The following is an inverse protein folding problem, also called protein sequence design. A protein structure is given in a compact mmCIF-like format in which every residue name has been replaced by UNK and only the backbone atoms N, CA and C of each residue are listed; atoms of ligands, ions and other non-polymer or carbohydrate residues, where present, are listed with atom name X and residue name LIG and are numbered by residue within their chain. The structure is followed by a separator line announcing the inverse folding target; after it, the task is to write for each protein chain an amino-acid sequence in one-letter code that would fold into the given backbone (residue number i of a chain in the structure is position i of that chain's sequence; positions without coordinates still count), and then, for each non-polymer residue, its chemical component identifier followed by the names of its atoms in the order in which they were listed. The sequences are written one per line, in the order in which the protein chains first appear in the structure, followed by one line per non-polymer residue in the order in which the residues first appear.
data_IF_711594736136
#
_entry.id   IF_711594736136
#
_cell.length_a   1.000
_cell.length_b   1.000
_cell.length_c   1.000
_cell.angle_alpha   90.00
_cell.angle_beta   90.00
_cell.angle_gamma   90.00
#
_symmetry.space_group_name_H-M   'P 1'
#
loop_
_entity.id
_entity.type
_entity.pdbx_description
1 polymer ?
#
# COMPACT_ATOMS: atom_id res chain seq x y z
N UNK A 1 0.53 5.41 -15.19
CA UNK A 1 0.46 4.19 -14.32
C UNK A 1 1.24 3.11 -14.72
N UNK A 2 1.82 2.19 -13.66
CA UNK A 2 2.21 0.91 -13.79
C UNK A 2 1.82 0.36 -12.72
N UNK A 3 1.16 -1.03 -13.17
CA UNK A 3 0.45 -1.98 -12.32
C UNK A 3 1.30 -3.43 -12.98
N UNK A 4 1.41 -3.85 -11.95
CA UNK A 4 2.71 -5.26 -11.63
C UNK A 4 3.00 -6.19 -10.72
N UNK A 5 3.32 -7.57 -11.26
CA UNK A 5 3.55 -8.04 -9.54
C UNK A 5 5.03 -8.59 -10.05
N UNK A 6 5.80 -8.31 -8.57
CA UNK A 6 7.26 -8.89 -8.53
C UNK A 6 7.24 -9.76 -7.51
N UNK A 7 8.05 -10.86 -7.56
CA UNK A 7 8.53 -11.75 -7.07
C UNK A 7 9.32 -11.47 -5.24
N UNK A 8 8.82 -11.99 -4.53
CA UNK A 8 9.46 -11.48 -3.02
C UNK A 8 10.67 -11.16 -3.06
N UNK A 9 11.47 -12.24 -3.33
CA UNK A 9 13.12 -12.20 -3.06
C UNK A 9 13.37 -11.20 -4.31
N UNK A 10 12.93 -10.40 -5.00
CA UNK A 10 13.66 -9.63 -6.30
C UNK A 10 12.92 -8.07 -5.05
N UNK A 11 12.32 -7.72 -4.96
CA UNK A 11 11.29 -6.85 -3.88
C UNK A 11 12.31 -6.68 -2.92
N UNK A 12 12.97 -7.56 -1.74
CA UNK A 12 13.62 -7.98 -0.50
C UNK A 12 15.23 -6.99 -1.33
N UNK A 13 15.40 -7.95 -2.29
CA UNK A 13 17.13 -7.36 -2.69
C UNK A 13 16.87 -5.47 -2.73
N UNK A 14 15.70 -4.98 -3.79
CA UNK A 14 15.91 -3.94 -4.25
C UNK A 14 15.15 -2.81 -2.73
N UNK A 15 14.31 -3.70 -1.75
CA UNK A 15 14.43 -2.84 -0.74
C UNK A 15 15.57 -2.48 0.05
N UNK A 16 16.43 -3.38 0.03
CA UNK A 16 17.89 -3.82 0.86
C UNK A 16 18.45 -2.68 0.51
N UNK A 17 18.53 -2.11 -0.84
CA UNK A 17 19.49 -1.50 -1.35
C UNK A 17 19.03 0.40 -1.19
N UNK A 18 17.57 0.48 -1.10
CA UNK A 18 17.11 1.42 -0.65
C UNK A 18 17.31 1.76 0.91
N UNK A 19 17.50 0.72 1.46
CA UNK A 19 17.53 0.91 3.01
C UNK A 19 19.21 1.25 3.24
N UNK A 20 19.88 0.71 2.58
CA UNK A 20 21.42 0.54 2.83
C UNK A 20 22.33 1.51 1.98
N UNK A 21 21.31 2.82 1.56
CA UNK A 21 21.69 3.97 0.54
C UNK A 21 22.91 3.52 -0.48
N UNK A 22 22.67 2.12 -1.27
CA UNK A 22 22.77 1.99 -2.09
C UNK A 22 22.15 2.65 -3.69
N UNK A 23 22.52 1.95 -5.08
CA UNK A 23 22.16 2.22 -5.96
C UNK A 23 20.42 2.49 -6.01
N UNK A 24 19.71 1.32 -5.30
CA UNK A 24 18.59 1.52 -5.10
C UNK A 24 17.38 2.68 -4.32
N UNK A 25 18.75 3.66 -3.41
CA UNK A 25 17.92 4.55 -2.51
C UNK A 25 17.75 5.63 -3.73
N UNK A 26 17.25 5.73 -4.65
CA UNK A 26 16.90 6.58 -6.03
C UNK A 26 15.10 7.03 -5.66
N UNK A 27 14.60 6.41 -4.91
CA UNK A 27 12.79 6.89 -4.33
C UNK A 27 12.01 6.03 -5.74
N UNK A 28 12.71 5.50 -6.34
CA UNK A 28 11.60 4.13 -6.84
C UNK A 28 10.18 3.49 -6.42
N UNK A 29 10.82 2.67 -5.20
CA UNK A 29 9.83 2.41 -4.67
C UNK A 29 8.91 3.28 -3.52
N UNK A 30 9.75 4.09 -3.08
CA UNK A 30 8.69 5.07 -2.36
C UNK A 30 7.08 5.72 -2.98
N UNK A 31 7.75 5.22 -4.82
CA UNK A 31 6.67 5.73 -6.11
C UNK A 31 5.36 5.40 -5.76
N UNK A 32 5.62 4.12 -5.58
CA UNK A 32 4.36 2.87 -5.41
C UNK A 32 3.72 2.69 -4.34
N UNK A 33 2.99 3.58 -4.22
CA UNK A 33 1.96 3.72 -3.03
C UNK A 33 0.85 3.00 -2.77
N UNK A 34 1.05 2.07 -4.25
CA UNK A 34 -0.14 1.07 -3.72
C UNK A 34 0.56 -0.23 -3.88
N UNK A 35 1.42 -0.78 -2.93
CA UNK A 35 2.43 -1.84 -2.88
C UNK A 35 1.31 -2.54 -1.94
N UNK A 36 0.83 -3.80 -2.69
CA UNK A 36 0.32 -4.81 -1.59
C UNK A 36 1.19 -6.08 -1.60
N UNK A 37 1.35 -6.46 -0.17
CA UNK A 37 2.04 -7.90 -0.07
C UNK A 37 0.65 -8.58 0.26
N UNK A 38 0.07 -9.97 -0.37
CA UNK A 38 -0.83 -10.21 -0.06
C UNK A 38 -0.36 -11.74 0.90
N UNK A 39 -1.49 -12.02 1.45
CA UNK A 39 -1.26 -13.41 2.58
C UNK A 39 -1.36 -14.45 1.32
N UNK A 40 -0.69 -15.26 1.25
CA UNK A 40 -0.65 -16.55 0.74
C UNK A 40 -1.45 -17.63 1.68
N UNK A 41 -2.88 -17.74 0.81
CA UNK A 41 -3.80 -19.21 1.38
C UNK A 41 -3.17 -20.41 1.67
N UNK A 42 -3.24 -20.92 2.73
CA UNK A 42 -2.22 -22.10 2.90
C UNK A 42 -3.09 -23.38 2.69
N UNK A 43 -4.87 -23.28 2.21
CA UNK A 43 -5.36 -23.97 1.81
C UNK A 43 -5.65 -23.89 0.04
N UNK A 44 -5.56 -24.67 -0.47
CA UNK A 44 -5.91 -24.69 -1.70
C UNK A 44 -7.11 -24.85 -2.18
N UNK A 45 -8.31 -23.87 -2.72
CA UNK A 45 -9.53 -23.69 -3.14
C UNK A 45 -9.81 -23.84 -4.72
N UNK A 46 -10.33 -25.12 -5.20
CA UNK A 46 -10.68 -24.83 -6.15
C UNK A 46 -11.55 -24.19 -6.73
N UNK A 47 -11.42 -23.19 -7.41
CA UNK A 47 -12.57 -21.96 -8.36
C UNK A 47 -12.91 -22.36 -9.45
N UNK A 48 -14.16 -23.24 -10.01
CA UNK A 48 -13.84 -23.43 -10.92
C UNK A 48 -15.49 -22.65 -11.21
N UNK A 49 -15.71 -21.64 -11.57
CA UNK A 49 -17.14 -20.82 -12.27
C UNK A 49 -16.54 -19.85 -13.29
N UNK A 50 -17.80 -19.89 -13.75
CA UNK A 50 -17.54 -18.30 -15.01
C UNK A 50 -17.04 -17.52 -14.41
N UNK A 51 -16.95 -16.60 -15.55
CA UNK A 51 -16.43 -14.91 -15.29
C UNK A 51 -17.54 -14.17 -15.56
N UNK A 52 -17.51 -13.51 -14.35
CA UNK A 52 -18.96 -12.15 -13.96
C UNK A 52 -18.93 -11.66 -14.72
N UNK A 53 -19.70 -11.63 -15.66
CA UNK A 53 -19.82 -10.90 -17.03
C UNK A 53 -20.37 -9.64 -16.33
N UNK A 54 -21.58 -9.90 -15.79
CA UNK A 54 -22.46 -8.23 -15.48
C UNK A 54 -21.03 -7.17 -14.52
N UNK A 55 -20.08 -8.05 -13.87
CA UNK A 55 -19.55 -7.31 -13.09
C UNK A 55 -18.50 -6.84 -13.61
N UNK A 56 -17.76 -7.05 -15.04
CA UNK A 56 -16.79 -6.63 -15.59
C UNK A 56 -17.89 -5.78 -16.68
N UNK A 57 -18.77 -5.97 -17.10
CA UNK A 57 -19.46 -4.54 -17.94
C UNK A 57 -19.93 -3.37 -17.13
N UNK A 58 -20.28 -3.29 -15.88
CA UNK A 58 -20.08 -2.63 -14.83
C UNK A 58 -19.35 -1.71 -14.67
N UNK A 59 -17.49 -2.58 -14.34
CA UNK A 59 -16.60 -1.76 -14.22
C UNK A 59 -16.02 -1.14 -15.42
N UNK A 60 -15.72 -1.92 -16.87
CA UNK A 60 -15.99 -1.23 -18.27
C UNK A 60 -16.73 0.30 -18.31
N UNK A 61 -18.50 -0.12 -17.94
CA UNK A 61 -18.65 1.48 -18.05
C UNK A 61 -17.92 2.41 -17.29
N UNK A 62 -17.70 2.67 -15.95
CA UNK A 62 -17.08 3.18 -15.04
C UNK A 62 -15.64 4.04 -16.06
N UNK A 63 -15.04 2.62 -16.64
CA UNK A 63 -13.91 3.56 -17.45
C UNK A 63 -14.45 4.32 -18.93
N UNK A 64 -15.57 4.07 -19.45
CA UNK A 64 -16.22 4.72 -20.77
C UNK A 64 -16.68 5.71 -20.32
N UNK A 65 -17.67 6.28 -19.15
CA UNK A 65 -17.70 7.09 -18.41
C UNK A 65 -16.38 8.21 -18.13
N UNK A 66 -15.63 7.59 -16.95
CA UNK A 66 -14.18 8.79 -16.88
C UNK A 66 -13.73 9.34 -18.55
N UNK A 67 -13.67 8.12 -19.01
CA UNK A 67 -12.88 8.79 -20.19
C UNK A 67 -13.68 9.48 -21.32
N UNK A 68 -15.04 9.92 -21.24
CA UNK A 68 -16.01 10.57 -21.32
C UNK A 68 -15.95 12.22 -20.74
N UNK A 69 -15.05 12.27 -19.71
CA UNK A 69 -14.97 13.60 -18.91
C UNK A 69 -13.92 14.69 -19.95
N UNK A 70 -14.60 15.98 -20.16
CA UNK A 70 -13.47 16.80 -20.28
C UNK A 70 -12.11 16.95 -20.01
N UNK A 71 -11.09 16.54 -20.54
CA UNK A 71 -9.57 16.68 -19.81
C UNK A 71 -9.60 18.23 -19.94
N UNK A 72 -9.03 18.07 -18.55
CA UNK A 72 -8.56 19.55 -17.82
C UNK A 72 -7.23 20.56 -18.64
N UNK A 73 -7.48 21.45 -18.82
CA UNK A 73 -6.13 21.94 -20.05
C UNK A 73 -5.03 22.56 -18.82
N UNK A 74 -3.91 23.01 -19.15
CA UNK A 74 -2.96 23.41 -18.37
C UNK A 74 -3.70 25.21 -18.11
N UNK A 75 -4.44 25.89 -19.16
CA UNK A 75 -5.30 26.89 -18.18
C UNK A 75 -6.83 26.81 -18.03
N UNK A 76 -7.34 25.85 -17.99
CA UNK A 76 -8.17 25.71 -17.05
C UNK A 76 -8.05 24.26 -16.21
N UNK A 77 -7.59 23.93 -15.40
CA UNK A 77 -7.63 23.18 -14.46
C UNK A 77 -9.07 22.82 -13.81
N UNK A 78 -9.48 21.58 -13.94
CA UNK A 78 -10.60 20.96 -13.03
C UNK A 78 -9.93 21.11 -11.57
N UNK A 79 -10.50 21.75 -10.95
CA UNK A 79 -10.38 21.96 -9.29
C UNK A 79 -11.08 20.97 -8.27
N UNK A 80 -10.82 20.02 -7.68
CA UNK A 80 -11.52 19.15 -6.93
C UNK A 80 -11.33 19.60 -5.22
N UNK A 81 -11.97 19.88 -4.67
CA UNK A 81 -11.93 20.08 -2.97
C UNK A 81 -12.52 19.07 -2.22
N UNK A 82 -11.92 19.11 -1.19
CA UNK A 82 -13.08 18.50 0.34
C UNK A 82 -13.93 19.31 0.49
N UNK A 83 -14.89 18.68 0.75
CA UNK A 83 -16.33 19.61 1.82
C UNK A 83 -15.45 19.92 2.96
N UNK A 84 -16.23 21.13 3.37
CA UNK A 84 -15.71 21.23 5.22
C UNK A 84 -15.59 20.08 6.24
N UNK A 85 -16.74 19.26 5.90
CA UNK A 85 -16.74 18.18 6.87
C UNK A 85 -15.34 16.90 6.72
N UNK A 86 -15.25 16.51 5.06
CA UNK A 86 -14.43 15.89 5.07
C UNK A 86 -12.85 16.52 4.77
N UNK A 87 -12.77 18.11 4.96
CA UNK A 87 -11.30 19.13 5.00
C UNK A 87 -11.56 18.37 6.63
N UNK A 88 -12.65 18.39 7.62
CA UNK A 88 -12.04 18.26 8.70
C UNK A 88 -11.62 17.12 9.65
N UNK A 89 -12.14 15.75 8.89
CA UNK A 89 -11.76 14.33 8.99
C UNK A 89 -10.43 14.18 8.25
N UNK A 90 -9.74 14.82 7.12
CA UNK A 90 -8.79 14.67 6.43
C UNK A 90 -8.09 15.11 7.24
N UNK A 91 -7.95 16.20 8.49
CA UNK A 91 -6.85 16.87 9.01
C UNK A 91 -6.93 16.05 10.28
N UNK A 92 -8.01 15.65 11.47
CA UNK A 92 -8.03 14.42 12.41
C UNK A 92 -6.73 13.43 11.84
N UNK A 93 -7.26 12.72 10.60
CA UNK A 93 -6.04 11.51 10.50
C UNK A 93 -4.60 12.81 10.01
N UNK A 94 -4.37 13.53 9.60
CA UNK A 94 -3.38 14.38 8.79
C UNK A 94 -2.28 14.49 10.12
N UNK A 95 -2.84 15.12 10.81
CA UNK A 95 -1.74 15.35 12.27
C UNK A 95 -1.76 14.49 12.75
N UNK A 96 -2.05 13.40 13.48
CA UNK A 96 -1.36 12.57 14.18
C UNK A 96 -0.45 10.93 13.19
N UNK A 97 -0.74 11.31 11.71
CA UNK A 97 0.30 11.25 11.00
C UNK A 97 1.23 11.23 10.59
N UNK A 98 1.27 12.82 10.29
CA UNK A 98 2.46 13.59 10.25
C UNK A 98 3.35 13.59 11.27
N UNK A 99 3.15 13.34 12.61
CA UNK A 99 3.71 13.51 14.25
C UNK A 99 4.03 12.21 14.09
N UNK A 100 3.58 11.09 13.81
CA UNK A 100 4.18 9.82 13.92
C UNK A 100 5.34 9.40 13.00
N UNK A 101 4.84 10.00 12.00
CA UNK A 101 5.74 9.35 10.52
C UNK A 101 7.39 10.30 10.95
N UNK A 102 6.81 11.70 11.90
CA UNK A 102 8.15 12.00 12.39
C UNK A 102 9.24 11.69 13.55
N UNK A 103 8.70 10.78 14.04
CA UNK A 103 9.07 9.95 15.13
C UNK A 103 10.27 9.34 14.76
N UNK A 104 10.90 9.03 16.16
CA UNK A 104 12.27 8.62 15.79
C UNK A 104 12.52 6.81 15.59
N UNK A 105 10.54 5.95 16.00
CA UNK A 105 10.75 4.99 16.21
C UNK A 105 10.44 4.24 14.45
N UNK A 106 10.56 4.58 13.32
CA UNK A 106 10.49 4.25 11.76
C UNK A 106 11.62 4.34 11.15
N UNK A 107 11.69 3.58 10.03
CA UNK A 107 13.09 3.49 9.49
C UNK A 107 12.59 4.20 8.70
N UNK A 108 14.10 5.38 7.57
CA UNK A 108 13.85 6.41 6.98
C UNK A 108 13.30 6.34 5.32
N UNK A 109 13.43 4.62 5.35
CA UNK A 109 12.86 4.47 4.10
C UNK A 109 11.54 4.38 4.05
N UNK A 110 11.10 3.83 5.04
CA UNK A 110 9.72 3.59 5.58
C UNK A 110 8.71 5.10 5.53
N UNK A 111 9.90 6.36 6.37
CA UNK A 111 9.14 6.96 6.46
C UNK A 111 9.24 8.06 4.87
N UNK A 112 10.34 7.70 4.57
CA UNK A 112 9.86 8.49 3.36
C UNK A 112 8.48 7.92 1.87
N UNK A 113 8.44 6.49 2.18
CA UNK A 113 7.26 5.93 1.55
C UNK A 113 6.25 6.58 1.73
N UNK A 114 5.80 5.89 3.34
CA UNK A 114 4.57 7.10 4.03
C UNK A 114 4.56 8.71 4.12
N UNK A 115 5.52 9.40 3.68
CA UNK A 115 5.13 10.73 3.70
C UNK A 115 4.44 10.85 2.06
N UNK A 116 4.63 9.84 1.24
CA UNK A 116 3.86 10.34 -0.45
C UNK A 116 2.39 10.23 0.17
N UNK A 117 1.68 9.74 1.30
CA UNK A 117 0.49 9.88 1.46
C UNK A 117 -0.30 10.91 1.28
N UNK A 118 0.40 11.64 2.26
CA UNK A 118 -0.53 13.32 1.77
C UNK A 118 -1.13 13.31 0.55
N UNK A 119 0.03 13.15 -0.62
CA UNK A 119 -1.14 13.13 -2.16
C UNK A 119 -1.84 12.03 -2.52
N UNK A 120 -1.26 10.58 -1.62
CA UNK A 120 -2.13 9.40 -2.23
C UNK A 120 -3.66 9.55 -1.66
N UNK A 121 -3.58 9.76 -0.23
CA UNK A 121 -4.87 9.70 0.35
C UNK A 121 -6.32 10.49 -0.67
N UNK A 122 -5.84 11.24 -0.92
CA UNK A 122 -6.56 12.84 -1.35
C UNK A 122 -6.79 12.57 -2.82
N UNK A 123 -6.01 11.78 -3.80
CA UNK A 123 -5.92 10.85 -4.84
C UNK A 123 -6.75 9.77 -5.02
N UNK A 124 -6.96 8.85 -3.93
CA UNK A 124 -7.76 7.85 -3.97
C UNK A 124 -9.35 8.51 -3.36
N UNK A 125 -9.65 9.18 -2.71
CA UNK A 125 -10.64 10.07 -2.40
C UNK A 125 -11.02 10.75 -3.88
N UNK A 126 -10.33 11.34 -4.48
CA UNK A 126 -11.17 11.59 -5.31
C UNK A 126 -11.44 10.65 -6.32
N UNK A 127 -10.71 9.71 -6.66
CA UNK A 127 -10.99 8.98 -7.74
C UNK A 127 -12.08 7.80 -6.89
N UNK A 128 -12.37 7.52 -5.93
CA UNK A 128 -13.89 7.02 -5.39
C UNK A 128 -15.00 8.43 -5.76
N UNK A 129 -14.84 9.31 -5.58
CA UNK A 129 -15.96 10.61 -5.94
C UNK A 129 -16.00 10.47 -7.35
N UNK A 130 -14.82 10.22 -8.46
CA UNK A 130 -14.89 10.15 -10.11
C UNK A 130 -15.62 8.85 -10.03
N UNK A 131 -15.38 7.77 -9.49
CA UNK A 131 -16.18 6.50 -9.68
C UNK A 131 -17.94 6.45 -9.59
N UNK A 132 -18.08 7.21 -8.16
CA UNK A 132 -19.69 6.70 -7.36
C UNK A 132 -20.54 7.81 -7.73
N UNK A 133 -19.92 9.49 -7.65
CA UNK A 133 -20.38 10.74 -7.62
C UNK A 133 -19.71 11.32 -8.66
N UNK A 134 -19.66 11.29 -9.93
CA UNK A 134 -19.13 11.82 -10.86
C UNK A 134 -19.75 13.55 -11.43
N UNK A 135 -20.85 13.65 -10.34
CA UNK A 135 -21.73 15.01 -10.88
C UNK A 135 -21.78 15.93 -9.29
N UNK A 136 -20.07 15.91 -8.41
CA UNK A 136 -20.32 16.54 -7.44
C UNK A 136 -19.89 17.99 -7.65
N UNK A 137 -19.93 18.26 -9.20
CA UNK A 137 -18.79 20.13 -8.97
C UNK A 137 -18.07 19.89 -8.73
N UNK A 138 -16.78 19.08 -8.57
CA UNK A 138 -15.64 19.10 -7.85
C UNK A 138 -15.43 19.28 -6.46
N UNK A 139 -16.54 18.49 -5.92
CA UNK A 139 -16.42 18.61 -4.04
C UNK A 139 -16.51 16.61 -3.89
N UNK A 140 -15.70 16.55 -3.03
CA UNK A 140 -14.95 15.41 -2.68
C UNK A 140 -16.01 15.37 -1.02
N UNK A 141 -16.61 14.76 -0.78
CA UNK A 141 -17.39 14.70 0.15
C UNK A 141 -16.84 13.71 1.27
N UNK A 142 -17.64 13.34 2.81
CA UNK A 142 -17.16 12.76 3.87
C UNK A 142 -16.60 10.93 3.26
N UNK A 143 -17.72 10.46 2.35
CA UNK A 143 -18.07 8.72 2.19
C UNK A 143 -16.88 8.46 1.57
N UNK A 144 -16.22 9.36 0.20
CA UNK A 144 -15.22 9.11 -0.45
C UNK A 144 -13.61 9.48 0.33
N UNK A 145 -13.34 10.01 1.25
CA UNK A 145 -12.44 10.36 2.22
C UNK A 145 -12.12 9.44 3.13
N UNK A 146 -13.18 8.69 3.35
CA UNK A 146 -13.80 7.45 4.51
C UNK A 146 -12.94 6.20 3.79
N UNK A 147 -13.46 6.25 2.94
CA UNK A 147 -12.89 5.08 1.97
C UNK A 147 -11.57 4.82 2.14
N UNK A 148 -11.06 6.09 1.29
CA UNK A 148 -9.80 6.49 1.13
C UNK A 148 -8.90 6.04 2.58
N UNK A 149 -9.07 6.79 3.74
CA UNK A 149 -8.40 6.46 4.62
C UNK A 149 -8.67 4.80 5.36
N UNK A 150 -10.20 4.19 4.76
CA UNK A 150 -9.67 2.86 5.19
C UNK A 150 -8.49 1.93 4.29
N UNK A 151 -8.48 2.27 2.93
CA UNK A 151 -7.05 1.91 1.83
C UNK A 151 -6.07 2.31 2.25
N UNK A 152 -5.97 3.87 3.65
CA UNK A 152 -4.61 4.07 4.32
C UNK A 152 -4.01 3.04 5.23
N UNK A 153 -5.58 2.60 6.15
CA UNK A 153 -4.96 1.74 7.53
C UNK A 153 -4.63 0.15 6.75
N UNK A 154 -5.42 -0.23 5.81
CA UNK A 154 -4.83 -1.58 4.57
C UNK A 154 -3.32 -1.64 3.97
N UNK A 155 -3.09 -0.48 3.48
CA UNK A 155 -1.73 -0.12 2.88
C UNK A 155 -0.70 -0.30 3.88
N UNK A 156 -0.74 0.77 4.87
CA UNK A 156 0.19 0.43 6.00
C UNK A 156 0.70 -0.66 6.50
N UNK A 157 -0.14 -1.20 6.49
CA UNK A 157 -0.05 -3.07 7.21
C UNK A 157 0.99 -3.61 5.88
N UNK A 158 0.61 -3.79 4.49
CA UNK A 158 1.40 -3.71 3.66
C UNK A 158 2.90 -2.94 3.38
N UNK A 159 2.72 -1.92 3.78
CA UNK A 159 4.07 -1.52 3.45
C UNK A 159 4.86 -2.00 4.50
N UNK A 160 4.69 -1.61 5.97
CA UNK A 160 5.46 -2.16 6.97
C UNK A 160 5.80 -3.80 6.72
N UNK A 161 5.19 -4.39 6.17
CA UNK A 161 5.48 -6.01 5.76
C UNK A 161 6.89 -5.71 4.75
N UNK A 162 6.47 -5.07 3.56
CA UNK A 162 7.44 -4.97 2.72
C UNK A 162 8.87 -4.42 3.10
N UNK A 163 8.74 -3.12 4.02
CA UNK A 163 9.95 -3.15 4.50
C UNK A 163 10.84 -3.99 5.61
N UNK A 164 9.54 -4.32 6.56
CA UNK A 164 10.30 -5.38 7.79
C UNK A 164 11.03 -6.30 7.21
N UNK A 165 10.67 -7.07 6.06
CA UNK A 165 11.44 -8.05 5.29
C UNK A 165 12.78 -7.47 4.89
N UNK A 166 12.66 -6.66 4.56
CA UNK A 166 14.59 -5.80 4.48
C UNK A 166 15.42 -5.47 5.59
N UNK A 167 14.55 -4.63 6.33
CA UNK A 167 14.82 -4.32 7.78
C UNK A 167 15.67 -5.19 8.64
N UNK A 168 14.95 -6.41 8.92
CA UNK A 168 15.01 -7.17 10.13
C UNK A 168 15.79 -8.51 9.41
N UNK A 169 16.97 -8.75 8.54
CA UNK A 169 16.97 -10.06 8.14
C UNK A 169 17.51 -11.01 9.27
N UNK A 170 18.08 -10.19 10.71
CA UNK A 170 17.83 -10.85 11.89
C UNK A 170 16.96 -11.60 12.45
N UNK A 171 15.61 -11.11 12.28
CA UNK A 171 14.46 -11.61 12.80
C UNK A 171 13.93 -12.92 11.90
N UNK A 172 14.14 -12.63 10.31
CA UNK A 172 13.82 -13.88 9.45
C UNK A 172 14.87 -14.94 10.03
N UNK A 173 15.98 -14.48 10.21
CA UNK A 173 17.12 -15.56 10.55
C UNK A 173 16.59 -16.25 11.70
N UNK A 174 16.47 -15.32 12.62
CA UNK A 174 15.99 -15.98 13.95
C UNK A 174 14.54 -16.96 13.90
N UNK A 175 14.08 -16.50 13.64
CA UNK A 175 12.69 -17.16 13.01
C UNK A 175 13.06 -18.51 12.53
N UNK A 176 14.13 -18.59 11.45
CA UNK A 176 13.76 -20.01 10.74
C UNK A 176 15.29 -20.80 11.68
N UNK A 177 15.83 -19.88 12.42
CA UNK A 177 16.93 -20.99 13.93
C UNK A 177 15.43 -21.60 14.58
N UNK A 178 14.64 -20.53 15.29
CA UNK A 178 13.66 -20.98 15.75
C UNK A 178 12.79 -21.95 15.46
N UNK A 179 12.55 -22.22 14.20
CA UNK A 179 11.49 -23.06 13.43
C UNK A 179 12.10 -24.32 13.25
N UNK A 180 13.49 -24.51 13.02
CA UNK A 180 14.84 -25.79 13.08
C UNK A 180 15.18 -26.04 14.48
N UNK A 181 15.03 -25.29 15.30
CA UNK A 181 15.30 -25.87 16.71
C UNK A 181 13.99 -26.51 17.35
N UNK A 182 12.43 -26.03 16.84
CA UNK A 182 11.31 -26.58 17.70
C UNK A 182 11.24 -27.84 16.53
N UNK A 183 11.54 -28.11 15.13
CA UNK A 183 11.64 -29.37 14.82
C UNK A 183 12.68 -29.92 14.89
N UNK A 184 13.98 -30.04 15.75
CA UNK A 184 14.45 -30.78 16.50
C UNK A 184 16.09 -30.69 15.85
N UNK A 185 15.76 -30.18 14.24
CA UNK A 185 17.58 -30.14 13.19
C UNK A 185 18.24 -29.50 13.86
N UNK A 186 18.52 -29.12 15.03
CA UNK A 186 20.12 -28.25 15.41
C UNK A 186 19.48 -29.05 17.06
N UNK A 187 19.41 -30.08 17.35
CA UNK A 187 19.22 -30.75 18.67
C UNK A 187 20.85 -32.07 18.19
N UNK A 188 21.27 -32.57 18.76
CA UNK A 188 22.09 -33.91 18.66
C UNK A 188 21.20 -35.07 19.50
N UNK A 189 21.78 -36.20 19.33
CA UNK A 189 20.64 -37.08 19.61
C UNK A 189 20.34 -37.22 21.39
N UNK A 190 20.98 -36.29 21.85
CA UNK A 190 20.67 -36.32 23.53
C UNK A 190 19.68 -34.97 23.63
N UNK A 191 19.62 -34.19 22.28
CA UNK A 191 18.21 -32.87 22.41
C UNK A 191 19.12 -31.79 23.07
N UNK A 192 20.66 -31.82 23.11
CA UNK A 192 21.63 -30.69 23.51
C UNK A 192 21.83 -29.81 21.99
N UNK A 193 21.62 -28.34 22.04
CA UNK A 193 22.05 -27.60 21.61
C UNK A 193 23.10 -27.36 20.88
N UNK A 194 23.80 -27.25 19.49
CA UNK A 194 25.09 -27.20 19.46
C UNK A 194 25.83 -25.66 19.39
N UNK A 195 26.77 -25.92 20.39
CA UNK A 195 27.59 -24.45 20.70
C UNK A 195 27.84 -23.82 19.17
#
# INVERSE_FOLDING_TARGET
AMLGGIRPGKVHASVREAVNGGAGDDGLLQRFGLAVWPDVEREFKLVDRWPDTPAKQAAWAVFERLNGLLPATDDDPQEWRFSPEAQAIFYEWLIPFETGIRGEELHPALVSHLAKWRKLIPALALIFALVDTPDTNGVIHEGELIRALAWAEYLRTHAERLYAAALIPETTGAHALLAKIKGGKLCDGDGVLWE
#
